data_IF_363883091928
#
_entry.id   IF_363883091928
#
_cell.length_a   1.000
_cell.length_b   1.000
_cell.length_c   1.000
_cell.angle_alpha   90.00
_cell.angle_beta   90.00
_cell.angle_gamma   90.00
#
_symmetry.space_group_name_H-M   'P 1'
#
loop_
_entity.id
_entity.type
_entity.pdbx_description
1 polymer ?
#
# COMPACT_ATOMS: atom_id res chain seq x y z
N UNK A 1 34.27 15.17 15.61
CA UNK A 1 34.42 14.37 16.57
C UNK A 1 33.60 13.29 16.17
N UNK A 2 34.46 12.14 16.06
CA UNK A 2 33.99 10.85 15.56
C UNK A 2 34.30 9.93 16.43
N UNK A 3 32.98 9.47 16.82
CA UNK A 3 33.18 8.32 18.11
C UNK A 3 33.03 6.84 17.11
N UNK A 4 34.52 6.15 17.48
CA UNK A 4 34.88 5.36 17.00
C UNK A 4 34.73 3.85 18.10
N UNK A 5 33.50 2.92 17.28
CA UNK A 5 33.35 2.26 18.09
C UNK A 5 34.46 0.72 17.60
N UNK A 6 35.42 0.44 18.43
CA UNK A 6 36.40 -0.70 18.20
C UNK A 6 35.98 -1.77 18.44
N UNK A 7 36.07 -2.60 17.03
CA UNK A 7 35.67 -4.46 17.27
C UNK A 7 36.87 -4.61 17.24
N UNK A 8 37.07 -5.15 18.67
CA UNK A 8 38.48 -6.20 19.02
C UNK A 8 38.43 -7.63 18.36
N UNK A 9 38.90 -7.78 17.16
CA UNK A 9 38.77 -9.04 16.69
C UNK A 9 40.32 -9.64 17.13
N UNK A 10 40.29 -10.45 17.67
CA UNK A 10 41.59 -11.12 18.82
C UNK A 10 42.64 -11.52 17.67
N UNK A 11 44.09 -11.03 18.20
CA UNK A 11 45.21 -10.87 16.87
C UNK A 11 45.52 -11.71 17.03
N UNK A 12 44.95 -13.10 16.95
CA UNK A 12 46.13 -14.41 16.84
C UNK A 12 45.88 -14.69 15.37
N UNK A 13 45.10 -14.20 14.78
CA UNK A 13 44.80 -15.01 13.05
C UNK A 13 45.77 -14.51 11.81
N UNK A 14 46.41 -12.79 12.30
CA UNK A 14 46.74 -12.57 11.51
C UNK A 14 48.46 -11.96 11.67
N UNK A 15 48.85 -13.62 10.67
CA UNK A 15 50.50 -13.69 10.93
C UNK A 15 50.70 -12.27 9.90
N UNK A 16 52.06 -11.10 10.34
CA UNK A 16 52.31 -9.88 9.36
C UNK A 16 51.99 -9.27 9.11
N UNK A 17 52.44 -7.95 8.81
CA UNK A 17 52.54 -6.48 9.12
C UNK A 17 52.89 -6.40 7.60
N UNK A 18 52.04 -5.59 7.14
CA UNK A 18 52.34 -4.35 5.95
C UNK A 18 51.39 -3.22 5.60
N UNK A 19 52.52 -2.00 6.30
CA UNK A 19 51.53 -0.66 6.12
C UNK A 19 51.06 -0.15 4.96
N UNK A 20 49.70 0.06 4.35
CA UNK A 20 49.42 0.93 3.63
C UNK A 20 48.39 1.99 3.80
N UNK A 21 49.07 3.69 3.99
CA UNK A 21 48.32 4.75 3.74
C UNK A 21 46.66 5.03 3.53
N UNK A 22 45.99 5.55 4.10
CA UNK A 22 44.88 5.52 3.67
C UNK A 22 44.03 7.34 2.93
N UNK A 23 44.38 7.03 1.65
CA UNK A 23 43.77 7.77 0.88
C UNK A 23 43.95 7.60 -0.27
N UNK A 24 42.07 7.19 -0.26
CA UNK A 24 41.40 7.00 -1.64
C UNK A 24 40.13 5.99 -2.07
N UNK A 25 39.11 6.59 -2.78
CA UNK A 25 38.08 5.53 -2.94
C UNK A 25 38.39 4.00 -2.95
N UNK A 26 39.25 3.70 -3.80
CA UNK A 26 39.86 2.83 -4.11
C UNK A 26 40.05 1.84 -3.04
N UNK A 27 40.78 2.31 -1.63
CA UNK A 27 40.40 1.34 -0.62
C UNK A 27 39.44 1.03 0.04
N UNK A 28 37.89 1.51 -0.03
CA UNK A 28 37.43 0.93 0.55
C UNK A 28 36.91 -0.16 -0.22
N UNK A 29 36.84 0.12 -1.38
CA UNK A 29 36.04 -0.80 -2.39
C UNK A 29 37.38 -2.04 -2.60
N UNK A 30 38.82 -2.25 -2.22
CA UNK A 30 39.31 -3.24 -1.96
C UNK A 30 39.36 -3.93 -0.48
N UNK A 31 38.89 -2.93 0.41
CA UNK A 31 38.45 -3.76 1.57
C UNK A 31 37.24 -4.19 1.75
N UNK A 32 36.15 -4.51 0.75
CA UNK A 32 34.97 -5.29 0.47
C UNK A 32 35.31 -6.48 -0.58
N UNK A 33 36.58 -5.93 -1.24
CA UNK A 33 36.72 -7.35 -2.24
C UNK A 33 37.93 -8.56 -1.03
N UNK A 34 38.47 -8.08 -0.30
CA UNK A 34 39.38 -8.84 0.94
C UNK A 34 38.53 -9.38 1.92
N UNK A 35 37.43 -8.79 2.44
CA UNK A 35 36.25 -9.12 2.96
C UNK A 35 34.99 -10.80 2.39
N UNK A 36 34.94 -10.11 1.07
CA UNK A 36 34.74 -11.68 0.75
C UNK A 36 35.47 -12.65 0.20
N UNK A 37 36.87 -12.64 0.04
CA UNK A 37 37.77 -13.15 -0.15
C UNK A 37 37.79 -14.17 1.09
N UNK A 38 37.78 -13.59 2.59
CA UNK A 38 37.89 -14.10 3.73
C UNK A 38 36.78 -14.79 4.03
N UNK A 39 35.49 -14.40 3.98
CA UNK A 39 34.61 -15.30 3.85
C UNK A 39 34.31 -16.85 3.45
N UNK A 40 34.19 -18.10 4.22
CA UNK A 40 34.18 -18.83 3.88
C UNK A 40 32.92 -19.38 2.64
N UNK A 41 33.44 -19.60 1.86
CA UNK A 41 32.09 -19.95 0.87
C UNK A 41 31.22 -20.83 1.54
N UNK A 42 29.64 -20.33 1.33
CA UNK A 42 28.37 -21.24 1.63
C UNK A 42 27.76 -20.58 3.19
N UNK A 43 28.41 -19.88 3.99
CA UNK A 43 27.04 -19.00 4.69
C UNK A 43 26.09 -18.85 4.31
N UNK A 44 24.69 -19.30 3.53
CA UNK A 44 23.59 -18.57 2.74
C UNK A 44 23.24 -18.04 4.09
N UNK A 45 23.92 -16.38 3.01
CA UNK A 45 23.31 -15.41 4.34
C UNK A 45 21.95 -15.37 3.70
N UNK A 46 20.77 -15.36 5.20
CA UNK A 46 19.29 -15.57 5.25
C UNK A 46 19.40 -14.13 4.46
N UNK A 47 18.07 -14.08 3.10
CA UNK A 47 17.62 -13.58 2.40
C UNK A 47 16.76 -11.94 3.79
N UNK A 48 16.49 -12.50 5.21
CA UNK A 48 16.18 -11.38 6.10
C UNK A 48 17.21 -11.00 7.32
N UNK A 49 16.90 -10.62 7.69
CA UNK A 49 18.03 -9.96 8.70
C UNK A 49 16.67 -9.29 10.35
N UNK A 50 18.00 -9.00 11.65
CA UNK A 50 17.34 -9.06 12.79
C UNK A 50 16.89 -7.39 12.44
N UNK A 51 16.20 -6.94 13.38
CA UNK A 51 16.11 -5.40 13.69
C UNK A 51 17.29 -4.56 14.48
N UNK A 52 18.09 -5.42 14.96
CA UNK A 52 19.34 -4.59 15.41
C UNK A 52 20.76 -4.99 13.97
N UNK A 53 20.16 -5.38 13.45
CA UNK A 53 20.82 -5.82 11.82
C UNK A 53 21.53 -4.55 10.71
N UNK A 54 20.00 -3.84 10.86
CA UNK A 54 19.69 -3.22 9.67
C UNK A 54 20.07 -1.45 10.02
N UNK A 55 20.38 -0.96 8.83
CA UNK A 55 20.96 0.48 9.44
C UNK A 55 19.35 1.54 9.25
N UNK A 56 20.21 2.60 10.03
CA UNK A 56 19.04 3.05 10.72
C UNK A 56 18.17 3.79 9.96
N UNK A 57 18.11 3.86 8.86
CA UNK A 57 17.37 4.64 7.86
C UNK A 57 16.22 3.34 7.31
N UNK A 58 16.38 2.05 7.45
CA UNK A 58 15.21 1.42 7.51
C UNK A 58 14.73 0.57 8.77
N UNK A 59 15.32 1.45 10.05
CA UNK A 59 14.66 0.61 11.10
C UNK A 59 13.51 1.36 11.78
N UNK A 60 12.81 1.01 11.10
CA UNK A 60 10.92 1.94 10.44
C UNK A 60 10.22 1.61 11.98
N UNK A 61 10.26 -0.05 12.87
CA UNK A 61 9.54 -0.28 14.04
C UNK A 61 10.27 -0.98 14.97
N UNK A 62 10.74 -0.33 15.99
CA UNK A 62 11.33 -1.44 17.01
C UNK A 62 10.46 -2.41 17.44
N UNK A 63 9.12 -2.34 16.96
CA UNK A 63 8.45 -4.16 17.78
C UNK A 63 8.12 -4.99 16.60
N UNK A 64 8.46 -4.91 15.35
CA UNK A 64 9.06 -6.40 14.72
C UNK A 64 10.79 -6.34 14.95
N UNK A 65 10.88 -7.34 15.18
CA UNK A 65 12.33 -7.89 15.73
C UNK A 65 13.34 -8.49 14.68
N UNK A 66 12.35 -9.53 13.01
CA UNK A 66 12.87 -10.16 12.43
C UNK A 66 11.91 -10.38 10.89
N UNK A 67 12.90 -10.56 10.10
CA UNK A 67 11.60 -10.71 8.77
C UNK A 67 12.05 -9.28 7.78
N UNK A 68 13.35 -8.66 8.41
CA UNK A 68 13.25 -7.48 7.44
C UNK A 68 14.28 -7.91 6.45
N UNK A 69 14.01 -7.46 5.03
CA UNK A 69 14.87 -7.10 4.12
C UNK A 69 16.05 -6.16 3.85
N UNK A 70 17.49 -6.82 3.62
CA UNK A 70 18.80 -6.33 3.80
C UNK A 70 18.67 -5.36 2.56
N UNK A 71 19.67 -4.36 2.92
CA UNK A 71 19.72 -3.25 1.62
C UNK A 71 20.51 -4.06 0.64
N UNK A 72 19.63 -3.30 -0.62
CA UNK A 72 20.16 -4.37 -1.70
C UNK A 72 20.92 -3.45 -2.74
N UNK A 73 20.80 -2.68 -2.79
CA UNK A 73 21.80 -1.50 -3.97
C UNK A 73 21.38 -2.08 -5.23
N UNK A 74 20.17 -2.43 -5.62
CA UNK A 74 20.16 -2.85 -7.14
C UNK A 74 18.38 -2.73 -7.48
N UNK A 75 17.87 -1.95 -8.54
CA UNK A 75 16.78 -1.85 -8.80
C UNK A 75 15.99 -3.51 -9.17
N UNK A 76 17.02 -4.49 -9.74
CA UNK A 76 16.44 -5.24 -10.11
C UNK A 76 16.83 -6.52 -9.04
N UNK A 77 17.45 -6.22 -8.17
CA UNK A 77 16.99 -7.22 -6.85
C UNK A 77 15.98 -6.61 -5.62
N UNK A 78 15.75 -5.66 -5.90
CA UNK A 78 14.60 -4.79 -5.14
C UNK A 78 13.12 -5.52 -6.05
N UNK A 79 13.02 -5.04 -7.33
CA UNK A 79 11.95 -5.78 -8.21
C UNK A 79 11.93 -7.42 -8.01
N UNK A 80 12.78 -8.20 -8.01
CA UNK A 80 13.44 -9.79 -7.88
C UNK A 80 11.93 -9.93 -6.50
N UNK A 81 12.46 -9.57 -5.57
CA UNK A 81 11.24 -9.40 -4.75
C UNK A 81 9.53 -8.86 -5.26
N UNK A 82 9.27 -8.52 -6.19
CA UNK A 82 8.09 -8.48 -6.42
C UNK A 82 7.47 -9.83 -7.19
N UNK A 83 7.87 -10.34 -7.48
CA UNK A 83 7.75 -12.00 -7.91
C UNK A 83 7.33 -13.24 -6.53
N UNK A 84 7.15 -12.21 -5.53
CA UNK A 84 6.84 -13.22 -4.41
C UNK A 84 5.47 -12.73 -4.54
N UNK A 85 4.33 -13.44 -4.09
CA UNK A 85 3.08 -13.42 -4.15
C UNK A 85 2.65 -12.30 -3.07
N UNK A 86 2.59 -11.09 -3.05
CA UNK A 86 2.44 -10.02 -1.65
C UNK A 86 0.95 -9.43 -2.18
N UNK A 87 -0.08 -8.90 -0.56
CA UNK A 87 -1.24 -8.26 -1.55
C UNK A 87 -1.47 -7.25 -2.30
N UNK A 88 0.05 -6.55 -2.36
CA UNK A 88 -0.43 -5.36 -3.04
C UNK A 88 -0.22 -5.67 -4.93
N UNK A 89 0.45 -6.64 -5.02
CA UNK A 89 1.19 -7.46 -6.72
C UNK A 89 -0.37 -7.79 -7.09
N UNK A 90 -1.07 -8.52 -5.77
CA UNK A 90 -2.50 -9.48 -6.48
C UNK A 90 -3.47 -8.29 -6.29
N UNK A 91 -3.84 -7.47 -5.44
CA UNK A 91 -4.14 -6.23 -5.42
C UNK A 91 -4.69 -5.66 -6.99
N UNK A 92 -2.92 -5.29 -7.54
CA UNK A 92 -3.27 -4.79 -8.53
C UNK A 92 -3.31 -5.43 -10.05
N UNK A 93 -3.19 -6.61 -10.15
CA UNK A 93 -3.87 -7.68 -10.71
C UNK A 93 -5.18 -7.85 -11.10
N UNK A 94 -5.50 -7.78 -9.61
CA UNK A 94 -7.22 -8.14 -9.59
C UNK A 94 -7.61 -6.99 -10.17
N UNK A 95 -7.02 -5.55 -10.28
CA UNK A 95 -8.00 -4.46 -10.26
C UNK A 95 -7.98 -4.35 -11.97
N UNK A 96 -6.95 -5.12 -12.64
CA UNK A 96 -6.40 -5.06 -14.26
C UNK A 96 -7.55 -5.43 -14.51
N UNK A 97 -7.90 -7.30 -13.88
CA UNK A 97 -8.79 -8.05 -14.33
C UNK A 97 -10.11 -7.17 -14.07
N UNK A 98 -10.63 -6.61 -13.29
CA UNK A 98 -11.93 -5.79 -13.06
C UNK A 98 -11.71 -4.73 -14.10
N UNK A 99 -10.83 -4.34 -14.66
CA UNK A 99 -11.30 -3.10 -15.86
C UNK A 99 -11.21 -4.10 -17.16
N UNK A 100 -10.68 -5.48 -17.35
CA UNK A 100 -11.10 -5.98 -18.38
C UNK A 100 -12.39 -6.21 -18.13
N UNK A 101 -13.06 -7.27 -17.64
CA UNK A 101 -14.30 -7.72 -17.07
C UNK A 101 -15.17 -6.18 -17.15
N UNK A 102 -15.32 -5.11 -16.62
CA UNK A 102 -15.79 -4.15 -16.74
C UNK A 102 -15.87 -3.72 -17.96
N UNK A 103 -15.19 -3.83 -19.15
CA UNK A 103 -15.16 -3.25 -20.38
C UNK A 103 -16.26 -4.27 -21.46
N UNK A 104 -15.43 -5.52 -21.11
CA UNK A 104 -16.12 -6.53 -22.11
C UNK A 104 -17.43 -6.86 -21.01
N UNK A 105 -17.70 -7.42 -19.89
CA UNK A 105 -18.77 -8.13 -19.67
C UNK A 105 -19.72 -7.37 -19.11
N UNK A 106 -19.28 -6.13 -18.48
CA UNK A 106 -20.66 -5.16 -17.49
C UNK A 106 -21.27 -4.24 -18.47
N UNK A 107 -20.00 -3.49 -19.21
CA UNK A 107 -20.74 -2.55 -20.13
C UNK A 107 -21.38 -3.26 -21.02
N UNK A 108 -21.14 -4.90 -21.79
CA UNK A 108 -21.97 -5.17 -23.17
C UNK A 108 -23.19 -5.49 -22.56
N UNK A 109 -23.31 -5.51 -21.10
CA UNK A 109 -24.97 -5.93 -20.88
C UNK A 109 -26.12 -4.27 -20.79
N UNK A 110 -25.72 -3.55 -20.97
CA UNK A 110 -26.16 -2.20 -21.23
C UNK A 110 -25.94 -0.82 -22.28
N UNK A 111 -27.11 -1.23 -22.88
CA UNK A 111 -27.18 -0.44 -24.08
C UNK A 111 -27.27 1.09 -24.17
N UNK A 112 -27.65 1.45 -22.96
CA UNK A 112 -28.03 2.98 -22.91
C UNK A 112 -26.40 3.47 -22.16
N UNK A 113 -25.94 3.12 -21.97
CA UNK A 113 -24.47 3.91 -21.61
C UNK A 113 -24.10 4.64 -22.74
N UNK A 114 -23.82 6.10 -21.48
CA UNK A 114 -22.92 7.44 -21.93
C UNK A 114 -21.27 7.47 -21.49
N UNK A 115 -21.00 8.24 -22.46
CA UNK A 115 -19.74 8.10 -21.88
C UNK A 115 -18.92 8.67 -20.61
N UNK A 116 -20.14 9.31 -19.66
CA UNK A 116 -19.94 9.85 -18.56
C UNK A 116 -19.54 8.43 -17.40
N UNK A 117 -20.53 7.50 -17.95
CA UNK A 117 -20.45 6.09 -17.25
C UNK A 117 -19.43 5.62 -17.18
N UNK A 118 -18.47 5.49 -18.43
CA UNK A 118 -17.14 5.20 -18.92
C UNK A 118 -16.53 5.65 -18.26
N UNK A 119 -16.10 7.08 -17.93
CA UNK A 119 -15.13 7.86 -16.77
C UNK A 119 -15.22 7.75 -15.62
N UNK A 120 -16.70 7.50 -15.39
CA UNK A 120 -16.64 7.37 -13.51
C UNK A 120 -15.98 5.88 -13.42
N UNK A 121 -16.13 4.88 -14.11
CA UNK A 121 -15.91 3.81 -13.57
C UNK A 121 -14.24 3.89 -14.29
N UNK A 122 -13.37 4.09 -14.71
CA UNK A 122 -12.14 3.87 -15.36
C UNK A 122 -11.46 4.69 -14.21
N UNK A 123 -11.99 6.34 -13.92
CA UNK A 123 -11.61 7.35 -12.98
C UNK A 123 -11.25 6.05 -11.74
N UNK A 124 -12.31 5.51 -11.13
CA UNK A 124 -12.10 4.68 -9.45
C UNK A 124 -11.01 3.67 -9.92
N UNK A 125 -11.41 2.85 -11.27
CA UNK A 125 -10.43 1.67 -11.58
C UNK A 125 -8.92 2.06 -11.24
N UNK A 126 -8.18 3.48 -12.50
CA UNK A 126 -7.41 3.50 -12.22
C UNK A 126 -6.97 4.35 -10.83
N UNK A 127 -7.92 5.04 -10.03
CA UNK A 127 -7.16 5.89 -9.04
C UNK A 127 -6.76 4.22 -7.93
N UNK A 128 -7.54 3.07 -7.89
CA UNK A 128 -7.60 1.99 -6.99
C UNK A 128 -5.97 1.20 -7.57
N UNK A 129 -5.65 1.04 -9.04
CA UNK A 129 -4.51 0.83 -9.68
C UNK A 129 -3.10 1.96 -9.30
N UNK A 130 -3.26 3.00 -9.18
CA UNK A 130 -2.25 3.81 -8.91
C UNK A 130 -1.88 3.97 -7.84
N UNK A 131 -3.15 3.97 -6.84
CA UNK A 131 -2.87 4.19 -5.11
C UNK A 131 -2.49 2.39 -4.76
N UNK A 132 -2.64 1.04 -5.37
CA UNK A 132 -1.97 0.12 -5.42
C UNK A 132 -0.47 -0.19 -5.84
N UNK A 133 -0.19 0.34 -7.14
CA UNK A 133 0.83 0.39 -8.06
C UNK A 133 1.85 1.61 -6.76
N UNK A 134 1.75 2.64 -6.08
CA UNK A 134 2.72 3.43 -5.39
C UNK A 134 2.99 2.91 -4.06
N UNK A 135 2.01 2.20 -3.97
CA UNK A 135 1.98 1.18 -2.37
C UNK A 135 3.40 0.22 -2.53
N UNK A 136 2.99 -1.05 -3.91
CA UNK A 136 4.01 -1.27 -4.29
C UNK A 136 5.53 -1.20 -4.90
N UNK A 137 5.34 0.05 -5.31
CA UNK A 137 6.69 0.53 -5.77
C UNK A 137 7.54 1.19 -3.99
N UNK A 138 6.57 1.91 -3.47
CA UNK A 138 7.11 1.57 -2.15
C UNK A 138 7.87 0.95 -1.38
N UNK A 139 6.99 -0.76 -1.40
CA UNK A 139 7.61 -1.72 -0.45
C UNK A 139 8.44 -1.91 -1.28
N UNK A 140 8.54 -2.00 -2.71
CA UNK A 140 9.51 -2.98 -3.53
C UNK A 140 11.09 -1.84 -3.68
N UNK A 141 11.33 -0.62 -3.54
CA UNK A 141 12.42 0.59 -3.36
C UNK A 141 12.45 0.43 -2.18
N UNK A 142 11.99 0.27 -1.11
CA UNK A 142 12.56 0.59 0.85
C UNK A 142 13.78 0.48 0.88
N UNK A 143 14.33 -0.54 0.94
CA UNK A 143 15.27 -1.87 0.69
C UNK A 143 16.43 -1.36 -0.18
N UNK A 144 16.45 -0.54 -1.12
CA UNK A 144 17.45 0.11 -2.47
C UNK A 144 18.40 0.77 -1.84
N UNK A 145 18.44 1.56 -1.22
CA UNK A 145 19.59 2.42 -0.77
C UNK A 145 19.25 3.93 0.32
N UNK A 146 20.11 4.50 1.13
CA UNK A 146 19.12 5.49 1.72
C UNK A 146 18.56 6.72 1.34
N UNK A 147 19.13 6.80 0.20
CA UNK A 147 18.69 8.11 -0.73
C UNK A 147 17.79 7.98 -1.42
N UNK A 148 17.05 6.88 -2.08
CA UNK A 148 15.99 6.19 -2.16
C UNK A 148 14.73 5.92 -1.23
N UNK A 149 15.04 5.35 -0.17
CA UNK A 149 14.40 5.12 1.22
C UNK A 149 13.83 6.61 1.36
N UNK A 150 14.78 7.40 1.44
CA UNK A 150 14.18 9.18 1.42
C UNK A 150 13.67 9.56 0.52
N UNK A 151 13.67 9.48 -0.86
CA UNK A 151 13.12 10.17 -1.92
C UNK A 151 11.80 9.30 -1.61
N UNK A 152 11.36 8.18 -1.69
CA UNK A 152 9.95 7.73 -1.72
C UNK A 152 9.18 7.87 -0.06
N UNK A 153 9.82 8.92 0.59
CA UNK A 153 9.12 9.07 1.46
C UNK A 153 9.07 8.55 3.26
N UNK A 154 11.02 8.57 3.63
CA UNK A 154 11.48 8.01 4.45
C UNK A 154 10.80 8.61 5.89
N UNK A 155 10.59 10.23 5.98
CA UNK A 155 10.19 11.28 6.73
C UNK A 155 8.69 10.86 7.27
N UNK A 156 7.59 10.37 6.41
CA UNK A 156 7.06 10.30 6.73
C UNK A 156 6.31 8.28 7.27
N UNK A 157 7.46 8.06 7.24
CA UNK A 157 7.71 6.72 7.76
C UNK A 157 7.69 6.47 9.08
N UNK A 158 8.28 7.56 10.02
CA UNK A 158 8.48 7.66 11.63
C UNK A 158 7.00 6.89 12.26
N UNK A 159 7.24 6.43 13.17
CA UNK A 159 6.23 5.72 14.07
C UNK A 159 5.48 6.70 14.68
N UNK A 160 5.91 8.33 14.49
CA UNK A 160 5.10 9.25 15.29
C UNK A 160 4.18 9.87 14.27
N UNK A 161 4.11 9.35 12.71
CA UNK A 161 3.54 9.98 12.10
C UNK A 161 2.25 8.84 11.52
N UNK A 162 2.32 7.74 12.45
CA UNK A 162 1.09 6.77 12.30
C UNK A 162 -0.03 7.20 11.93
N UNK A 163 -0.36 7.73 13.58
CA UNK A 163 -1.51 8.40 13.70
C UNK A 163 -2.08 9.06 12.91
N UNK A 164 -0.98 10.32 12.52
CA UNK A 164 -1.50 11.39 11.05
C UNK A 164 -1.47 11.22 10.20
N UNK A 165 -1.00 10.01 9.76
CA UNK A 165 -1.60 9.33 8.32
C UNK A 165 -2.60 8.33 8.46
N UNK A 166 -3.18 8.03 9.92
CA UNK A 166 -4.14 6.50 9.47
C UNK A 166 -5.25 7.60 9.89
N UNK A 167 -5.46 8.92 10.55
CA UNK A 167 -5.76 9.93 10.35
C UNK A 167 -6.71 10.91 9.38
N UNK A 168 -4.91 11.64 8.32
CA UNK A 168 -5.50 11.91 7.31
C UNK A 168 -6.46 11.39 6.22
N UNK A 169 -6.09 9.90 5.94
CA UNK A 169 -7.22 8.65 4.89
C UNK A 169 -8.30 8.92 6.00
N UNK A 170 -8.76 9.29 6.79
CA UNK A 170 -9.83 8.13 7.41
C UNK A 170 -10.72 9.35 7.55
N UNK A 171 -10.15 10.66 7.48
CA UNK A 171 -10.69 12.49 7.44
C UNK A 171 -11.49 12.21 5.89
N UNK A 172 -10.55 11.85 4.95
CA UNK A 172 -10.94 11.84 3.63
C UNK A 172 -11.97 11.18 3.55
N UNK A 173 -11.71 9.57 3.73
CA UNK A 173 -12.91 8.77 4.01
C UNK A 173 -14.21 9.18 4.28
N UNK A 174 -14.27 9.37 5.28
CA UNK A 174 -15.32 10.08 6.42
C UNK A 174 -16.34 11.43 5.76
N UNK A 175 -15.11 12.36 5.27
CA UNK A 175 -16.07 13.18 4.55
C UNK A 175 -16.73 13.21 3.75
N UNK A 176 -17.48 11.51 2.76
CA UNK A 176 -18.06 11.52 2.48
C UNK A 176 -19.77 11.29 3.36
N UNK A 177 -19.57 11.78 4.45
CA UNK A 177 -21.19 11.03 5.53
C UNK A 177 -21.57 12.96 4.83
N UNK A 178 -21.27 13.64 4.64
CA UNK A 178 -22.18 15.41 4.49
C UNK A 178 -22.69 15.10 3.15
N UNK A 179 -22.10 14.70 1.94
CA UNK A 179 -22.85 14.32 0.77
C UNK A 179 -24.22 13.57 1.00
N UNK A 180 -23.65 12.57 1.85
CA UNK A 180 -24.78 11.38 1.93
C UNK A 180 -25.81 11.43 2.68
N UNK A 181 -25.96 12.42 3.56
CA UNK A 181 -26.66 12.89 4.70
C UNK A 181 -27.51 14.01 4.08
N UNK A 182 -26.93 14.75 3.12
CA UNK A 182 -27.60 15.71 1.99
C UNK A 182 -28.60 15.18 1.45
N UNK A 183 -27.98 13.88 0.86
CA UNK A 183 -29.00 12.86 -0.14
C UNK A 183 -30.34 12.30 0.14
N UNK A 184 -29.66 12.06 1.26
CA UNK A 184 -30.79 11.18 2.56
C UNK A 184 -32.20 12.50 2.84
N UNK A 185 -31.49 13.34 3.09
CA UNK A 185 -32.61 14.35 3.52
C UNK A 185 -33.29 14.89 2.14
N UNK A 186 -32.49 14.94 1.01
CA UNK A 186 -33.13 15.39 -0.14
C UNK A 186 -34.28 14.47 -1.06
N UNK A 187 -33.77 13.29 -1.31
CA UNK A 187 -34.54 12.31 -1.70
C UNK A 187 -35.50 11.05 -1.27
N UNK A 188 -34.97 11.21 0.48
CA UNK A 188 -35.26 10.01 0.90
C UNK A 188 -34.35 8.82 1.18
N UNK A 189 -34.91 8.16 2.03
CA UNK A 189 -33.24 6.76 2.64
C UNK A 189 -34.05 5.71 1.48
N UNK A 190 -35.12 5.33 1.24
CA UNK A 190 -35.55 4.57 0.06
C UNK A 190 -34.96 4.48 -0.93
N UNK A 191 -35.06 5.81 -1.61
CA UNK A 191 -34.31 5.88 -3.24
C UNK A 191 -33.22 6.09 -3.19
N UNK A 192 -32.32 6.50 -1.97
CA UNK A 192 -31.16 6.55 -2.01
C UNK A 192 -30.27 4.91 -1.69
N UNK A 193 -31.26 3.76 -1.04
CA UNK A 193 -30.75 2.43 -1.16
C UNK A 193 -30.37 1.49 -2.54
N UNK A 194 -31.56 2.05 -3.43
CA UNK A 194 -30.81 2.04 -5.23
C UNK A 194 -30.45 2.82 -5.29
N UNK A 195 -30.81 4.30 -5.69
CA UNK A 195 -30.05 5.34 -6.49
C UNK A 195 -28.48 5.12 -6.24
N UNK A 196 -28.60 5.23 -4.78
CA UNK A 196 -26.84 5.24 -4.77
C UNK A 196 -25.78 4.04 -4.15
N UNK A 197 -26.83 2.81 -4.28
CA UNK A 197 -26.58 1.80 -3.22
C UNK A 197 -26.56 1.75 -1.67
N UNK A 198 -26.84 2.84 -1.18
CA UNK A 198 -26.67 2.71 -0.27
C UNK A 198 -25.95 2.12 1.03
N UNK A 199 -26.48 0.45 1.02
CA UNK A 199 -26.36 -0.22 1.61
C UNK A 199 -24.43 -0.51 1.38
N UNK A 200 -24.62 -0.77 0.17
CA UNK A 200 -22.81 -1.17 -0.26
C UNK A 200 -22.10 0.24 0.28
N UNK A 201 -21.85 1.50 0.31
CA UNK A 201 -21.90 2.10 0.70
C UNK A 201 -21.41 2.16 2.27
N UNK A 202 -22.46 2.28 2.79
CA UNK A 202 -22.15 1.95 4.08
C UNK A 202 -21.01 0.34 4.95
N UNK A 203 -21.37 -0.25 3.76
CA UNK A 203 -20.46 -1.67 4.04
C UNK A 203 -19.19 -1.31 3.79
N UNK A 204 -18.71 -0.65 2.86
CA UNK A 204 -17.53 -0.16 2.63
C UNK A 204 -16.70 0.49 3.68
N UNK A 205 -17.51 1.61 3.60
CA UNK A 205 -17.15 2.63 4.81
C UNK A 205 -17.13 1.49 6.24
N UNK A 206 -17.90 0.96 6.54
CA UNK A 206 -17.34 0.43 7.43
C UNK A 206 -16.21 -0.86 7.41
N UNK A 207 -15.84 -1.56 6.42
CA UNK A 207 -14.73 -2.22 6.13
C UNK A 207 -13.37 -1.41 6.49
N UNK A 208 -13.36 -0.16 6.04
CA UNK A 208 -12.65 0.21 5.99
C UNK A 208 -12.00 1.16 7.48
N UNK A 209 -13.28 1.39 8.31
CA UNK A 209 -12.66 2.05 9.36
C UNK A 209 -12.16 0.56 9.99
N UNK A 210 -12.62 -0.42 10.10
CA UNK A 210 -12.35 -1.77 10.90
C UNK A 210 -11.05 -1.83 10.82
N UNK A 211 -10.85 -1.94 9.33
CA UNK A 211 -9.09 -2.29 8.38
C UNK A 211 -8.23 -1.36 9.21
N UNK A 212 -8.71 0.39 9.45
CA UNK A 212 -7.82 0.88 9.74
C UNK A 212 -7.63 1.07 11.31
N UNK A 213 -8.55 0.58 11.84
CA UNK A 213 -8.59 1.00 13.31
C UNK A 213 -7.82 -0.70 13.78
N UNK A 214 -7.81 -1.76 13.25
CA UNK A 214 -6.99 -3.20 13.02
C UNK A 214 -5.40 -2.61 12.74
N UNK A 215 -5.17 -1.66 11.65
CA UNK A 215 -3.84 -1.20 11.63
C UNK A 215 -3.21 -0.28 12.59
N UNK A 216 -2.53 -1.34 13.30
CA UNK A 216 -2.00 -0.03 14.78
C UNK A 216 -2.16 -1.35 16.11
N UNK A 217 -2.87 -2.05 16.07
CA UNK A 217 -3.02 -3.09 17.06
C UNK A 217 -1.65 -4.36 17.37
N UNK A 218 -1.34 -4.57 16.24
CA UNK A 218 -0.54 -6.04 16.42
C UNK A 218 0.97 -5.80 15.48
N UNK A 219 1.52 -5.93 16.35
CA UNK A 219 2.91 -5.52 15.30
C UNK A 219 4.00 -6.47 15.44
N UNK A 220 3.62 -8.02 15.59
CA UNK A 220 4.86 -9.08 15.90
C UNK A 220 5.28 -8.94 14.84
N UNK A 221 5.01 -9.09 13.79
CA UNK A 221 5.18 -9.35 11.80
C UNK A 221 4.13 -8.44 11.09
N UNK A 222 4.83 -7.83 9.71
CA UNK A 222 3.86 -7.24 8.71
C UNK A 222 2.39 -7.73 8.11
N UNK A 223 1.98 -8.52 9.49
CA UNK A 223 0.61 -9.56 9.07
C UNK A 223 -0.18 -7.90 9.18
N UNK A 224 0.02 -6.98 9.88
CA UNK A 224 -1.22 -6.13 10.14
C UNK A 224 -1.17 -5.01 9.46
N UNK A 225 -0.06 -4.94 8.74
CA UNK A 225 -0.03 -4.19 6.93
C UNK A 225 -1.08 -5.03 5.77
N UNK A 226 -0.16 -6.05 5.79
CA UNK A 226 -1.22 -6.97 4.85
C UNK A 226 -2.71 -7.18 5.37
N UNK A 227 -3.18 -7.48 6.37
CA UNK A 227 -4.64 -7.13 6.68
C UNK A 227 -5.43 -6.12 6.38
N UNK A 228 -4.47 -5.12 6.52
CA UNK A 228 -5.11 -3.53 6.24
C UNK A 228 -5.30 -3.64 4.52
N UNK A 229 -4.10 -3.90 3.53
CA UNK A 229 -4.41 -3.87 2.67
C UNK A 229 -5.21 -5.15 2.28
N UNK A 230 -5.75 -5.97 2.35
CA UNK A 230 -6.90 -6.92 2.37
C UNK A 230 -7.91 -6.09 2.95
N UNK A 231 -8.06 -5.90 4.09
CA UNK A 231 -9.63 -4.51 4.25
C UNK A 231 -9.66 -4.10 3.11
N UNK A 232 -8.39 -2.86 2.80
CA UNK A 232 -8.82 -1.72 1.55
C UNK A 232 -8.97 -2.32 0.21
N UNK A 233 -8.65 -3.61 -0.06
CA UNK A 233 -8.96 -4.40 -1.40
C UNK A 233 -10.83 -4.63 -1.13
N UNK A 234 -10.95 -5.35 -0.05
CA UNK A 234 -12.14 -6.02 0.08
C UNK A 234 -13.29 -4.29 0.23
N UNK A 235 -12.90 -3.25 0.56
CA UNK A 235 -13.87 -2.16 0.28
C UNK A 235 -14.25 -1.91 -0.70
N UNK A 236 -13.10 -1.47 -1.59
CA UNK A 236 -12.54 -1.70 -2.97
C UNK A 236 -13.73 -2.35 -4.12
N UNK A 237 -13.89 -3.46 -3.51
CA UNK A 237 -14.47 -4.44 -4.26
C UNK A 237 -16.26 -4.07 -4.03
N UNK A 238 -16.43 -3.84 -2.19
CA UNK A 238 -17.42 -3.74 -2.34
C UNK A 238 -18.35 -2.61 -2.71
N UNK A 239 -17.21 -1.58 -3.17
CA UNK A 239 -17.92 0.14 -3.57
C UNK A 239 -18.43 -0.18 -5.27
N UNK A 240 -17.26 -1.12 -5.77
CA UNK A 240 -17.18 -1.41 -7.20
C UNK A 240 -18.41 -2.17 -7.63
N UNK A 241 -18.87 -2.95 -6.98
CA UNK A 241 -20.36 -3.39 -7.02
C UNK A 241 -21.49 -2.68 -6.66
N UNK A 242 -20.94 -1.81 -5.62
CA UNK A 242 -21.79 -0.61 -5.15
C UNK A 242 -22.08 0.22 -6.85
N UNK A 243 -21.82 0.42 -7.16
CA UNK A 243 -21.53 1.50 -8.14
C UNK A 243 -22.17 0.65 -10.04
N UNK A 244 -21.87 -0.37 -9.74
CA UNK A 244 -22.40 -1.58 -10.80
C UNK A 244 -24.13 -1.95 -10.76
N UNK A 245 -24.57 -1.49 -9.20
CA UNK A 245 -25.85 -1.47 -8.85
C UNK A 245 -26.58 -0.39 -9.18
N UNK A 246 -25.98 0.93 -8.38
CA UNK A 246 -26.65 1.76 -8.82
C UNK A 246 -26.80 2.45 -10.70
N UNK A 247 -25.41 2.02 -11.19
CA UNK A 247 -25.70 2.05 -12.79
C UNK A 247 -27.04 1.52 -13.00
N UNK A 248 -26.58 -0.13 -12.77
CA UNK A 248 -28.28 -0.88 -12.98
C UNK A 248 -29.73 -0.30 -12.45
N UNK A 249 -30.01 0.55 -11.32
CA UNK A 249 -31.13 1.26 -11.30
C UNK A 249 -31.18 2.41 -12.47
N UNK A 250 -29.98 3.05 -12.73
CA UNK A 250 -30.70 3.95 -13.35
C UNK A 250 -30.56 3.64 -14.91
N UNK A 251 -30.19 3.11 -15.20
CA UNK A 251 -29.99 2.33 -16.74
C UNK A 251 -31.47 1.31 -17.06
N UNK A 252 -32.07 0.92 -15.91
CA UNK A 252 -32.55 -0.07 -16.14
C UNK A 252 -34.19 0.56 -15.84
N UNK A 253 -34.18 0.80 -14.52
CA UNK A 253 -35.30 0.91 -13.72
C UNK A 253 -35.72 2.36 -13.63
N UNK A 254 -34.72 3.73 -13.73
CA UNK A 254 -34.97 4.89 -13.56
C UNK A 254 -34.51 5.71 -15.12
N UNK A 255 -34.39 4.97 -16.29
CA UNK A 255 -33.70 5.77 -17.57
C UNK A 255 -34.10 7.49 -17.62
N UNK A 256 -35.64 7.21 -17.67
CA UNK A 256 -36.32 8.64 -18.21
C UNK A 256 -36.58 9.78 -17.27
N UNK A 257 -35.37 9.67 -15.76
CA UNK A 257 -35.63 10.08 -14.68
C UNK A 257 -36.82 10.94 -13.77
N UNK A 258 -37.69 9.60 -14.08
CA UNK A 258 -39.22 9.78 -14.02
C UNK A 258 -39.79 9.35 -12.30
N UNK A 259 -38.42 9.09 -11.40
CA UNK A 259 -39.07 9.00 -10.43
C UNK A 259 -38.93 10.26 -9.24
N UNK A 260 -40.23 11.21 -9.04
CA UNK A 260 -40.44 11.61 -8.40
C UNK A 260 -39.52 12.15 -6.84
N UNK A 261 -38.62 12.84 -5.89
CA UNK A 261 -38.10 13.08 -5.31
C UNK A 261 -39.18 12.89 -4.12
N UNK A 262 -39.36 11.91 -3.41
CA UNK A 262 -40.42 11.63 -2.12
C UNK A 262 -40.01 12.77 -1.57
N UNK A 263 -41.00 13.84 -1.18
CA UNK A 263 -40.99 15.12 -0.35
C UNK A 263 -41.03 14.21 0.62
N UNK A 264 -39.82 14.60 1.70
CA UNK A 264 -39.78 14.45 3.25
C UNK A 264 -40.82 15.52 3.76
N UNK A 265 -41.82 15.07 3.79
CA UNK A 265 -42.77 15.90 4.95
C UNK A 265 -42.37 15.67 6.50
N UNK A 266 -41.29 16.60 6.77
CA UNK A 266 -40.80 16.87 8.26
C UNK A 266 -42.83 16.95 9.16
N UNK A 267 -43.36 15.73 9.21
CA UNK A 267 -44.53 16.56 10.35
C UNK A 267 -44.18 16.41 12.07
#
# INVERSE_FOLDING_TARGET
MSISTNYSLDSTILGETTSINPHGVDGEVRKLDIIDQVLPSATKISLTCNFGDLPAWLQDNVDILKGYRRPTFSYVKCAQSLFYIHNESIGTVAFLFLAFATHFYVFSKHSTLGWLDFMVFYVFLLGAMICLGFSSTFHTLCCHSEKISVAVSSKFRSPRLRWFRTGLFLAMGLSAIVPLIHAIIIYGIHLCIDAISLKHLLLMGAIYVIGALIYGVFDIYGSSHQIFHFFVVTAALVHYYGVIHAMGYWHSQNHDCSTPPMKVTFQ
#
